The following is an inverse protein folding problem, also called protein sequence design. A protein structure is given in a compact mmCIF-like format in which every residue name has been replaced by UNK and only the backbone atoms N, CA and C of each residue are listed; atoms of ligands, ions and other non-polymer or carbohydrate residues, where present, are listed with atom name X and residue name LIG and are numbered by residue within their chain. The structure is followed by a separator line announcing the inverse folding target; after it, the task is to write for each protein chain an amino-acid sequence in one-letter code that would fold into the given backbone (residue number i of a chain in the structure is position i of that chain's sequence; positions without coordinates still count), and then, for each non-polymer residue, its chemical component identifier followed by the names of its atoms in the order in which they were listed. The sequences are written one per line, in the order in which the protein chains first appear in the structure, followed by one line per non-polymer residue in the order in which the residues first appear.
data_IF_377333696413
#
_entry.id   IF_377333696413
#
_cell.length_a   1.000
_cell.length_b   1.000
_cell.length_c   1.000
_cell.angle_alpha   90.00
_cell.angle_beta   90.00
_cell.angle_gamma   90.00
#
_symmetry.space_group_name_H-M   'P 1'
#
loop_
_entity.id
_entity.type
_entity.pdbx_description
1 polymer ?
#
# COMPACT_ATOMS: atom_id res chain seq x y z
N UNK A 1 20.44 1.92 -11.45
CA UNK A 1 18.86 2.58 -11.37
C UNK A 1 19.04 0.90 -10.88
N UNK A 2 17.83 1.46 -9.36
CA UNK A 2 17.10 0.16 -8.79
C UNK A 2 16.05 -0.28 -9.94
N UNK A 3 16.26 -1.79 -9.83
CA UNK A 3 14.94 -2.12 -10.91
C UNK A 3 13.46 -2.39 -9.48
N UNK A 4 12.33 -1.74 -9.72
CA UNK A 4 11.48 -1.90 -8.54
C UNK A 4 9.75 -3.08 -9.11
N UNK A 5 9.59 -3.78 -8.66
CA UNK A 5 8.66 -4.16 -8.66
C UNK A 5 7.23 -4.18 -7.52
N UNK A 6 6.26 -3.77 -8.08
CA UNK A 6 4.94 -3.51 -6.87
C UNK A 6 3.86 -5.09 -7.30
N UNK A 7 4.03 -5.78 -6.64
CA UNK A 7 3.34 -7.23 -6.31
C UNK A 7 1.86 -6.36 -6.05
N UNK A 8 0.53 -6.26 -6.51
CA UNK A 8 -0.86 -6.24 -5.73
C UNK A 8 -2.26 -7.24 -6.18
N UNK A 9 -3.34 -6.89 -6.02
CA UNK A 9 -4.69 -7.18 -6.64
C UNK A 9 -4.62 -6.37 -8.24
N UNK A 10 -5.30 -7.03 -8.94
CA UNK A 10 -5.96 -6.01 -10.37
C UNK A 10 -6.88 -5.04 -9.90
N UNK A 11 -6.72 -3.66 -8.45
CA UNK A 11 -7.45 -2.98 -8.47
C UNK A 11 -6.67 -2.04 -7.31
N UNK A 12 -7.09 -1.14 -7.49
CA UNK A 12 -6.04 0.38 -6.30
C UNK A 12 -5.73 -0.10 -5.25
N UNK A 13 -6.65 -0.36 -4.06
CA UNK A 13 -6.50 -0.87 -3.10
C UNK A 13 -5.44 -0.39 -2.50
N UNK A 14 -4.75 -1.39 -1.75
CA UNK A 14 -3.61 0.14 -0.64
C UNK A 14 -2.23 -0.27 -1.00
N UNK A 15 -2.08 -0.37 -2.65
CA UNK A 15 -1.14 -0.43 -3.37
C UNK A 15 -1.04 0.96 -4.41
N UNK A 16 -2.23 1.58 -4.38
CA UNK A 16 -2.45 2.63 -5.38
C UNK A 16 -1.68 3.51 -4.71
N UNK A 17 -1.36 4.26 -3.06
CA UNK A 17 -0.42 5.14 -2.81
C UNK A 17 1.52 4.98 -3.55
N UNK A 18 1.66 3.39 -3.23
CA UNK A 18 2.53 3.52 -3.67
C UNK A 18 2.74 3.33 -5.08
N UNK A 19 1.71 2.91 -6.16
CA UNK A 19 1.91 4.17 -7.60
C UNK A 19 1.75 5.06 -7.67
N UNK A 20 0.88 6.16 -7.37
CA UNK A 20 0.82 7.07 -7.32
C UNK A 20 2.22 8.04 -6.69
N UNK A 21 3.31 7.46 -6.09
CA UNK A 21 4.68 7.62 -5.37
C UNK A 21 5.63 7.65 -6.55
N UNK A 22 5.29 6.55 -7.50
CA UNK A 22 6.30 6.39 -8.63
C UNK A 22 5.92 7.07 -9.61
N UNK A 23 4.39 7.33 -9.87
CA UNK A 23 3.74 8.56 -10.89
C UNK A 23 4.67 9.40 -10.36
N UNK A 24 4.38 9.82 -8.90
CA UNK A 24 5.22 11.55 -8.91
C UNK A 24 6.16 11.58 -9.01
N UNK A 25 7.01 10.77 -8.66
CA UNK A 25 8.59 10.89 -9.16
C UNK A 25 9.07 10.57 -10.33
N UNK A 26 8.32 10.17 -11.27
CA UNK A 26 8.60 9.85 -13.02
C UNK A 26 9.33 8.64 -12.70
N UNK A 27 9.40 7.85 -12.17
CA UNK A 27 10.00 6.52 -11.91
C UNK A 27 9.47 5.35 -12.34
N UNK A 28 9.76 4.25 -13.20
CA UNK A 28 9.15 3.18 -13.46
C UNK A 28 9.13 2.34 -12.67
N UNK A 29 8.21 1.80 -12.40
CA UNK A 29 7.87 0.45 -11.67
C UNK A 29 7.21 -0.52 -12.51
N UNK A 30 7.48 -2.00 -12.01
CA UNK A 30 6.73 -3.20 -13.05
C UNK A 30 5.52 -3.98 -11.95
N UNK A 31 4.36 -3.43 -12.40
CA UNK A 31 2.91 -3.05 -12.01
C UNK A 31 2.74 -4.87 -11.98
N UNK A 32 2.74 -5.85 -11.07
CA UNK A 32 2.25 -7.01 -11.20
C UNK A 32 1.16 -7.23 -10.42
N UNK A 33 -0.12 -7.42 -11.48
CA UNK A 33 -1.42 -7.66 -10.91
C UNK A 33 -1.41 -9.04 -10.87
N UNK A 34 -2.06 -9.84 -9.51
CA UNK A 34 -2.89 -10.75 -9.40
C UNK A 34 -3.88 -10.53 -9.50
N UNK A 35 -4.82 -11.64 -10.05
CA UNK A 35 -5.98 -11.87 -10.16
C UNK A 35 -6.61 -12.87 -8.68
N UNK A 36 -7.54 -12.19 -8.32
CA UNK A 36 -8.33 -12.27 -6.84
C UNK A 36 -8.48 -14.35 -6.40
N UNK A 37 -9.30 -14.41 -7.69
CA UNK A 37 -9.62 -16.04 -7.92
C UNK A 37 -8.15 -16.68 -7.60
N UNK A 38 -7.14 -16.75 -8.30
CA UNK A 38 -5.62 -17.36 -8.13
C UNK A 38 -4.93 -16.89 -6.86
N UNK A 39 -5.48 -15.92 -5.98
CA UNK A 39 -4.90 -16.08 -4.59
C UNK A 39 -4.32 -16.61 -3.72
N UNK A 40 -5.21 -17.72 -3.49
CA UNK A 40 -4.40 -19.08 -2.95
C UNK A 40 -3.48 -19.82 -3.42
N UNK A 41 -2.87 -19.99 -4.76
CA UNK A 41 -1.67 -20.17 -5.37
C UNK A 41 -0.56 -19.36 -4.81
N UNK A 42 -0.61 -18.41 -4.69
CA UNK A 42 0.29 -17.13 -4.81
C UNK A 42 0.66 -16.92 -2.86
N UNK A 43 -0.18 -17.11 -2.29
CA UNK A 43 0.05 -16.88 -0.79
C UNK A 43 0.88 -17.29 -0.14
N UNK A 44 1.20 -18.48 -0.75
CA UNK A 44 2.45 -18.85 0.38
C UNK A 44 3.90 -18.40 0.20
N UNK A 45 3.84 -17.64 -1.38
CA UNK A 45 5.34 -17.08 -2.19
C UNK A 45 5.30 -15.53 -1.64
N UNK A 46 4.11 -14.96 -1.05
CA UNK A 46 4.43 -13.94 -1.05
C UNK A 46 4.68 -13.53 1.44
N UNK A 47 5.32 -12.95 1.44
CA UNK A 47 5.85 -12.39 2.83
C UNK A 47 4.59 -12.07 3.53
N UNK A 48 4.48 -12.84 4.76
CA UNK A 48 3.14 -12.52 5.56
C UNK A 48 2.17 -13.01 5.05
N UNK A 49 1.88 -13.72 3.67
CA UNK A 49 0.71 -14.11 3.06
C UNK A 49 -0.21 -12.81 3.30
N UNK A 50 0.31 -11.32 2.93
CA UNK A 50 -0.27 -10.29 2.34
C UNK A 50 0.29 -9.48 1.36
N UNK A 51 -0.59 -8.58 0.62
CA UNK A 51 -0.23 -7.61 -0.22
C UNK A 51 -0.94 -5.93 0.34
N UNK A 52 0.05 -5.42 -0.51
CA UNK A 52 1.13 -4.94 -1.44
C UNK A 52 2.65 -5.48 -0.98
N UNK A 53 3.48 -6.09 -1.75
CA UNK A 53 4.77 -6.24 -1.30
C UNK A 53 5.44 -5.61 -2.77
N UNK A 54 6.26 -4.82 -2.20
CA UNK A 54 7.68 -4.23 -3.24
C UNK A 54 9.04 -5.00 -3.40
N UNK A 55 9.12 -4.97 -4.62
CA UNK A 55 10.23 -5.52 -4.79
C UNK A 55 11.78 -4.60 -5.03
N UNK A 56 12.56 -4.63 -4.51
CA UNK A 56 13.89 -3.51 -5.00
C UNK A 56 14.84 -4.40 -4.66
N UNK A 57 15.46 -4.18 -6.17
CA UNK A 57 17.07 -5.43 -6.35
C UNK A 57 16.31 -7.04 -6.21
N UNK A 58 15.47 -7.29 -5.90
CA UNK A 58 15.27 -9.22 -5.89
C UNK A 58 14.65 -8.56 -4.37
N UNK A 59 15.05 -8.00 -3.35
CA UNK A 59 14.40 -7.97 -1.75
C UNK A 59 13.19 -7.47 -1.93
N UNK A 60 12.45 -7.94 -1.00
CA UNK A 60 10.47 -7.64 -0.77
C UNK A 60 10.63 -7.43 0.57
N UNK A 61 9.81 -6.60 0.15
CA UNK A 61 9.33 -5.28 1.39
C UNK A 61 8.12 -5.27 1.38
N UNK A 62 6.89 -5.87 2.38
CA UNK A 62 5.55 -5.89 2.68
C UNK A 62 5.51 -4.78 3.18
N UNK A 63 3.81 -4.68 3.74
CA UNK A 63 3.21 -3.47 4.51
C UNK A 63 3.37 -2.38 3.55
N UNK A 64 2.18 -2.03 3.29
CA UNK A 64 1.53 -0.70 2.16
C UNK A 64 2.28 0.71 3.02
N UNK A 65 2.37 0.72 4.08
CA UNK A 65 2.80 2.25 5.19
C UNK A 65 4.06 2.17 5.15
N UNK A 66 4.67 0.79 5.28
CA UNK A 66 6.46 0.85 5.11
C UNK A 66 7.02 1.20 3.91
N UNK A 67 6.41 0.15 2.42
CA UNK A 67 6.77 0.71 1.23
C UNK A 67 6.52 2.17 0.93
N UNK A 68 5.04 2.78 1.15
CA UNK A 68 5.45 4.00 1.00
C UNK A 68 6.20 5.23 1.87
N UNK A 69 6.55 4.82 2.49
CA UNK A 69 7.67 5.83 3.85
C UNK A 69 8.92 5.60 3.06
N UNK A 70 9.35 4.29 2.72
CA UNK A 70 10.58 4.01 1.80
C UNK A 70 10.54 4.55 0.80
N UNK A 71 9.68 4.61 -0.04
CA UNK A 71 9.74 5.51 -1.92
C UNK A 71 9.30 6.53 -1.33
N UNK A 72 8.99 7.19 -0.15
CA UNK A 72 8.66 8.50 -0.40
C UNK A 72 10.25 9.37 0.44
N UNK A 73 10.92 8.60 1.03
CA UNK A 73 12.42 8.79 1.04
C UNK A 73 12.87 8.69 0.11
N UNK A 74 13.34 7.82 -0.87
CA UNK A 74 13.81 7.34 -2.12
C UNK A 74 13.76 8.51 -3.21
N UNK A 75 12.58 9.16 -3.01
CA UNK A 75 12.22 10.20 -4.34
C UNK A 75 12.29 11.77 -3.36
N UNK A 76 12.92 11.95 -2.54
CA UNK A 76 12.40 13.34 -1.97
C UNK A 76 11.13 14.00 -1.83
N UNK A 77 10.18 12.81 -0.85
CA UNK A 77 8.55 13.24 -1.15
C UNK A 77 8.52 13.42 0.64
N UNK A 78 9.16 12.99 1.62
CA UNK A 78 9.10 12.79 2.67
C UNK A 78 9.26 13.99 3.41
N UNK A 79 9.84 15.20 3.19
CA UNK A 79 10.40 16.04 3.96
C UNK A 79 11.53 16.22 4.04
N UNK A 80 12.23 17.29 4.64
CA UNK A 80 13.65 17.80 4.87
C UNK A 80 13.92 16.87 5.87
N UNK A 81 13.44 17.10 6.97
CA UNK A 81 14.03 16.49 7.85
C UNK A 81 13.08 15.49 8.81
N UNK A 82 13.70 15.19 10.05
CA UNK A 82 12.58 13.74 10.74
C UNK A 82 11.79 14.31 11.52
N UNK A 83 11.37 15.52 11.58
CA UNK A 83 10.28 16.29 11.74
C UNK A 83 8.88 16.90 10.69
N UNK A 84 9.99 17.19 9.49
CA UNK A 84 8.78 17.41 8.79
C UNK A 84 8.21 16.05 8.20
N UNK A 85 9.08 14.66 8.04
CA UNK A 85 8.85 13.72 7.83
C UNK A 85 7.65 13.11 8.59
N UNK A 86 7.88 13.02 10.09
CA UNK A 86 6.67 12.72 11.26
C UNK A 86 5.46 13.53 11.08
N UNK A 87 5.44 14.64 10.38
CA UNK A 87 4.15 15.47 10.32
C UNK A 87 3.56 15.19 9.02
N UNK A 88 4.04 14.44 7.69
CA UNK A 88 3.88 13.85 6.50
C UNK A 88 3.00 12.23 7.36
N UNK A 89 4.33 11.67 8.24
CA UNK A 89 3.72 10.15 8.63
C UNK A 89 2.17 10.60 9.41
N UNK A 90 2.21 11.50 10.29
CA UNK A 90 0.85 11.85 10.92
C UNK A 90 -0.37 12.23 10.10
N UNK A 91 -0.45 12.78 9.12
CA UNK A 91 -1.54 12.86 8.02
C UNK A 91 -1.87 11.76 7.10
N UNK A 92 -0.77 10.97 7.00
CA UNK A 92 -0.70 9.66 5.99
C UNK A 92 -1.61 8.73 7.19
N UNK A 93 -0.91 8.57 8.51
CA UNK A 93 -1.72 7.99 9.34
C UNK A 93 -2.86 7.89 9.92
N UNK A 94 -3.17 8.75 10.18
CA UNK A 94 -4.65 9.51 10.35
C UNK A 94 -5.79 9.14 9.40
N UNK A 95 -5.17 9.24 7.79
CA UNK A 95 -6.26 8.83 6.51
C UNK A 95 -6.31 7.13 6.82
N UNK A 96 -5.32 6.67 7.14
CA UNK A 96 -4.91 5.64 7.63
C UNK A 96 -6.21 4.89 8.46
N UNK A 97 -6.27 5.35 9.29
CA UNK A 97 -6.80 5.14 10.73
C UNK A 97 -8.84 5.36 10.27
N UNK A 98 -8.78 6.32 9.53
CA UNK A 98 -9.98 6.39 9.07
C UNK A 98 -10.61 5.51 7.66
N UNK A 99 -9.83 4.78 6.78
CA UNK A 99 -9.93 3.92 5.87
C UNK A 99 -9.96 2.83 6.47
N UNK A 100 -8.79 2.47 7.49
CA UNK A 100 -9.11 1.24 9.19
C UNK A 100 -10.55 0.79 9.48
N UNK A 101 -11.20 2.24 9.87
CA UNK A 101 -12.99 2.09 10.29
C UNK A 101 -13.62 1.94 9.09
N UNK A 102 -13.43 2.79 8.20
CA UNK A 102 -14.22 3.03 6.77
C UNK A 102 -14.06 1.19 6.09
N UNK A 103 -13.39 0.54 6.20
CA UNK A 103 -13.20 -0.48 5.34
C UNK A 103 -14.28 -1.84 5.46
N UNK A 104 -14.07 -1.91 6.54
CA UNK A 104 -15.18 -3.02 7.71
C UNK A 104 -16.49 -2.86 7.18
N UNK A 105 -16.94 -1.74 7.66
CA UNK A 105 -18.32 -1.17 7.43
C UNK A 105 -19.00 -1.16 5.63
N UNK A 106 -17.93 -0.87 4.74
CA UNK A 106 -17.74 -0.94 3.65
C UNK A 106 -18.42 -1.93 2.82
N UNK A 107 -17.91 -3.11 3.43
CA UNK A 107 -17.64 -5.00 3.02
C UNK A 107 -18.81 -5.36 3.97
N UNK A 108 -19.33 -4.83 4.78
CA UNK A 108 -20.41 -5.89 6.11
C UNK A 108 -21.44 -5.67 4.60
N UNK A 109 -22.02 -7.11 4.96
CA UNK A 109 -22.65 -7.84 3.72
C UNK A 109 -24.01 -7.53 4.66
N UNK A 110 -24.23 -7.89 5.77
CA UNK A 110 -25.55 -7.75 6.73
C UNK A 110 -25.82 -5.86 7.03
N UNK A 111 -26.83 -5.52 6.20
CA UNK A 111 -27.59 -4.49 6.10
C UNK A 111 -27.68 -3.82 7.89
N UNK A 112 -28.29 -4.80 8.51
CA UNK A 112 -28.62 -3.90 10.01
C UNK A 112 -27.15 -4.33 11.23
N UNK A 113 -26.40 -4.62 10.59
CA UNK A 113 -25.22 -4.56 11.25
C UNK A 113 -24.38 -3.27 10.75
N UNK A 114 -24.70 -3.25 9.59
CA UNK A 114 -23.78 -1.98 9.24
C UNK A 114 -24.68 -0.61 8.96
N UNK A 115 -25.77 -0.58 9.05
CA UNK A 115 -26.90 0.97 10.12
C UNK A 115 -26.35 1.05 11.21
N UNK A 116 -25.95 0.06 11.91
CA UNK A 116 -25.52 0.53 13.41
C UNK A 116 -23.95 0.88 13.62
N UNK A 117 -23.13 1.15 12.70
CA UNK A 117 -21.29 1.24 12.54
C UNK A 117 -21.64 2.91 11.56
N UNK A 118 -22.41 3.33 11.40
CA UNK A 118 -22.59 4.36 10.51
C UNK A 118 -23.45 5.44 11.58
#
# INVERSE_FOLDING_TARGET
MSTYKLYYFNGRGRAEIARLIFAAAGEKVEDIRYEGSKWPSYKSKIPLGQMPVLEVDGVKLPQSMAIARFLAKQFDLAGKDNFEQAKVDAVVDTSIDLALKYVPIHFEKDEEKKKKQI
#
